data_IF_286705801553
#
_entry.id   IF_286705801553
#
_cell.length_a   1.000
_cell.length_b   1.000
_cell.length_c   1.000
_cell.angle_alpha   90.00
_cell.angle_beta   90.00
_cell.angle_gamma   90.00
#
_symmetry.space_group_name_H-M   'P 1'
#
loop_
_entity.id
_entity.type
_entity.pdbx_description
1 polymer ?
#
# COMPACT_ATOMS: atom_id res chain seq x y z
N UNK A 1 -14.06 40.35 25.94
CA UNK A 1 -14.74 39.32 25.49
C UNK A 1 -13.50 38.87 24.43
N UNK A 2 -12.05 39.81 23.74
CA UNK A 2 -11.42 39.30 22.75
C UNK A 2 -10.26 38.83 23.43
N UNK A 3 -9.59 38.48 24.52
CA UNK A 3 -9.15 37.76 25.22
C UNK A 3 -9.49 36.44 25.81
N UNK A 4 -10.61 36.11 25.72
CA UNK A 4 -11.14 34.85 26.08
C UNK A 4 -11.45 33.93 24.38
N UNK A 5 -12.04 34.97 23.90
CA UNK A 5 -11.85 34.51 22.35
C UNK A 5 -10.80 33.61 21.66
N UNK A 6 -9.70 34.49 22.17
CA UNK A 6 -7.89 34.21 21.46
C UNK A 6 -7.53 33.06 22.37
N UNK A 7 -7.67 32.64 23.46
CA UNK A 7 -7.85 31.42 24.19
C UNK A 7 -8.37 30.39 23.81
N UNK A 8 -9.84 30.56 23.61
CA UNK A 8 -10.51 29.51 23.33
C UNK A 8 -9.65 28.99 21.73
N UNK A 9 -9.35 29.90 20.90
CA UNK A 9 -8.77 29.73 19.47
C UNK A 9 -7.72 28.67 19.11
N UNK A 10 -7.02 29.27 20.81
CA UNK A 10 -5.25 28.38 20.61
C UNK A 10 -5.70 27.46 21.42
N UNK A 11 -6.41 26.97 22.36
CA UNK A 11 -6.75 25.98 22.33
C UNK A 11 -7.89 24.62 21.68
N UNK A 12 -8.64 25.33 21.17
CA UNK A 12 -8.94 24.55 19.82
C UNK A 12 -7.72 24.28 18.73
N UNK A 13 -6.99 25.11 18.43
CA UNK A 13 -5.88 24.58 17.55
C UNK A 13 -4.84 23.66 18.07
N UNK A 14 -4.64 23.81 19.51
CA UNK A 14 -3.72 23.00 20.33
C UNK A 14 -4.20 21.67 20.25
N UNK A 15 -5.61 21.33 20.58
CA UNK A 15 -6.30 20.27 20.47
C UNK A 15 -6.68 19.15 19.51
N UNK A 16 -6.78 20.17 17.85
CA UNK A 16 -6.47 19.89 16.78
C UNK A 16 -5.34 19.19 16.13
N UNK A 17 -4.03 20.02 16.58
CA UNK A 17 -3.41 19.28 16.06
C UNK A 17 -2.89 17.94 17.09
N UNK A 18 -3.21 18.22 18.00
CA UNK A 18 -2.67 16.57 19.07
C UNK A 18 -3.89 15.36 18.61
N UNK A 19 -5.09 15.83 18.24
CA UNK A 19 -5.39 14.99 17.72
C UNK A 19 -5.41 14.67 16.08
N UNK A 20 -4.88 15.32 15.25
CA UNK A 20 -4.09 15.10 13.83
C UNK A 20 -2.91 14.25 14.43
N UNK A 21 -2.03 14.39 14.97
CA UNK A 21 -1.05 13.60 15.47
C UNK A 21 -1.16 12.41 16.36
N UNK A 22 -2.14 12.16 17.11
CA UNK A 22 -2.26 10.52 17.71
C UNK A 22 -3.08 10.33 16.50
N UNK A 23 -4.05 10.50 15.55
CA UNK A 23 -4.28 9.58 14.31
C UNK A 23 -3.45 9.46 13.36
N UNK A 24 -2.05 10.42 13.18
CA UNK A 24 -1.14 9.58 12.02
C UNK A 24 -0.36 8.13 12.66
N UNK A 25 -0.01 8.86 14.56
CA UNK A 25 0.49 7.95 14.48
C UNK A 25 -0.31 5.82 14.46
N UNK A 26 -1.00 6.58 15.29
CA UNK A 26 -2.10 5.49 15.59
C UNK A 26 -1.87 4.78 14.02
N UNK A 27 -2.32 5.84 12.65
CA UNK A 27 -2.25 4.71 11.26
C UNK A 27 -0.96 4.70 11.22
N UNK A 28 0.09 4.76 11.51
CA UNK A 28 1.18 4.32 11.24
C UNK A 28 1.93 3.49 11.82
N UNK A 29 1.63 3.50 13.27
CA UNK A 29 1.37 2.13 14.01
C UNK A 29 0.61 0.57 13.38
N UNK A 30 -0.40 0.98 12.97
CA UNK A 30 -1.17 -0.06 12.16
C UNK A 30 -0.85 -0.44 10.60
N UNK A 31 0.03 0.67 9.58
CA UNK A 31 0.27 -0.11 8.44
C UNK A 31 2.09 -0.83 8.95
N UNK A 32 2.77 -0.21 10.15
CA UNK A 32 3.98 -1.29 10.33
C UNK A 32 3.39 -2.89 10.82
N UNK A 33 2.21 -2.72 11.78
CA UNK A 33 1.68 -3.96 11.94
C UNK A 33 1.63 -5.09 10.97
N UNK A 34 0.97 -4.53 10.01
CA UNK A 34 0.57 -5.48 8.19
C UNK A 34 1.86 -5.84 7.25
N UNK A 35 2.64 -4.46 7.78
CA UNK A 35 3.90 -4.56 6.84
C UNK A 35 4.92 -6.12 7.47
N UNK A 36 4.69 -6.15 9.06
CA UNK A 36 5.10 -6.99 9.40
C UNK A 36 4.75 -8.42 9.66
N UNK A 37 3.19 -8.56 9.11
CA UNK A 37 2.98 -9.95 8.79
C UNK A 37 2.77 -10.26 7.64
N UNK A 38 2.82 -9.25 6.64
CA UNK A 38 3.69 -9.43 5.05
C UNK A 38 5.05 -9.91 5.52
N UNK A 39 5.94 -9.94 6.07
CA UNK A 39 7.01 -10.26 6.16
C UNK A 39 7.65 -11.50 6.75
N UNK A 40 6.40 -11.43 7.60
CA UNK A 40 6.11 -12.95 8.53
C UNK A 40 5.75 -14.44 7.84
N UNK A 41 4.57 -13.83 6.96
CA UNK A 41 4.42 -14.67 6.09
C UNK A 41 5.27 -14.87 4.78
N UNK A 42 6.20 -14.13 4.67
CA UNK A 42 7.28 -14.21 3.45
C UNK A 42 8.08 -15.23 4.26
N UNK A 43 8.55 -14.95 5.32
CA UNK A 43 9.39 -16.01 5.84
C UNK A 43 8.85 -17.47 6.21
N UNK A 44 7.48 -17.71 5.90
CA UNK A 44 6.72 -18.44 6.25
C UNK A 44 7.22 -19.25 4.84
N UNK A 45 7.43 -18.89 3.34
CA UNK A 45 6.80 -19.15 2.53
C UNK A 45 5.38 -19.20 2.03
N UNK A 46 4.31 -18.56 2.69
CA UNK A 46 3.37 -18.19 2.64
C UNK A 46 3.39 -17.08 1.18
N UNK A 47 3.39 -17.20 0.44
CA UNK A 47 3.08 -15.91 -0.47
C UNK A 47 2.30 -15.47 -0.54
N UNK A 48 0.97 -16.22 -0.31
CA UNK A 48 -0.50 -15.44 -0.61
C UNK A 48 -0.82 -14.32 0.57
N UNK A 49 -0.91 -14.87 1.63
CA UNK A 49 -0.84 -14.09 3.01
C UNK A 49 0.49 -13.22 3.29
N UNK A 50 1.83 -12.91 2.38
CA UNK A 50 2.72 -12.04 2.30
C UNK A 50 2.01 -10.91 1.34
N UNK A 51 1.31 -11.33 0.53
CA UNK A 51 1.14 -10.56 -0.82
C UNK A 51 0.02 -9.49 0.23
N UNK A 52 -1.23 -10.30 0.42
CA UNK A 52 -1.97 -8.77 1.68
C UNK A 52 -1.86 -8.29 2.33
N UNK A 53 -1.11 -8.81 3.39
CA UNK A 53 0.08 -8.22 4.25
C UNK A 53 0.47 -6.57 4.20
N UNK A 54 1.34 -7.39 2.61
CA UNK A 54 2.00 -5.66 1.86
C UNK A 54 1.21 -4.94 1.35
N UNK A 55 0.18 -5.62 0.96
CA UNK A 55 -1.23 -4.85 -0.34
C UNK A 55 -1.38 -4.21 1.44
N UNK A 56 -2.20 -4.22 2.19
CA UNK A 56 -2.50 -3.74 3.25
C UNK A 56 -1.96 -2.68 3.62
N UNK A 57 -0.58 -2.72 3.85
CA UNK A 57 0.51 -1.75 4.17
C UNK A 57 0.35 -0.73 3.10
N UNK A 58 -0.09 -0.60 1.71
CA UNK A 58 0.36 0.39 0.95
C UNK A 58 -1.64 0.92 1.40
N UNK A 59 -2.10 -0.19 1.04
CA UNK A 59 -3.93 0.59 1.68
C UNK A 59 -3.70 2.01 2.62
N UNK A 60 -3.06 1.77 3.75
CA UNK A 60 -2.87 2.36 4.77
C UNK A 60 -1.91 3.57 4.47
N UNK A 61 -2.13 4.14 3.10
CA UNK A 61 -1.07 5.14 2.80
C UNK A 61 -1.07 6.43 3.78
N UNK A 62 -0.15 6.90 3.90
CA UNK A 62 0.87 7.88 5.26
C UNK A 62 1.35 8.64 4.05
N UNK A 63 1.49 9.58 3.52
CA UNK A 63 2.39 10.49 2.95
C UNK A 63 3.89 10.44 3.81
N UNK A 64 5.07 10.39 2.76
CA UNK A 64 6.37 10.05 3.19
C UNK A 64 7.03 9.20 3.94
N UNK A 65 5.66 7.85 4.06
CA UNK A 65 5.71 6.54 5.28
C UNK A 65 7.24 5.92 3.87
N UNK A 66 7.99 5.53 4.51
CA UNK A 66 8.91 4.35 4.09
C UNK A 66 8.42 2.72 3.59
N UNK A 67 7.02 2.89 4.45
CA UNK A 67 6.61 1.00 4.56
C UNK A 67 5.79 1.02 3.14
N UNK A 68 5.11 1.84 2.61
CA UNK A 68 4.47 2.03 1.21
C UNK A 68 5.67 1.66 0.13
N UNK A 69 6.87 2.37 0.21
CA UNK A 69 7.72 1.89 -0.93
C UNK A 69 8.34 0.40 -1.05
N UNK A 70 8.70 0.21 0.35
CA UNK A 70 8.99 -0.85 0.90
C UNK A 70 8.37 -2.11 0.85
N UNK A 71 6.80 -1.71 0.77
CA UNK A 71 5.91 -3.07 0.35
C UNK A 71 5.84 -3.07 -0.67
N UNK A 72 5.78 -1.99 -1.75
CA UNK A 72 5.71 -2.29 -2.93
C UNK A 72 6.66 -3.06 -4.03
N UNK A 73 8.44 -2.43 -3.23
CA UNK A 73 9.64 -3.39 -3.55
C UNK A 73 9.09 -5.08 -3.35
N UNK A 74 8.47 -4.88 -2.19
CA UNK A 74 8.30 -6.49 -1.44
C UNK A 74 7.03 -7.20 -2.88
N UNK A 75 6.61 -7.08 -2.91
CA UNK A 75 5.31 -7.40 -3.83
C UNK A 75 5.71 -7.63 -5.39
N UNK A 76 6.89 -6.54 -5.39
CA UNK A 76 7.34 -6.62 -6.77
C UNK A 76 8.50 -7.76 -7.10
N UNK A 77 8.75 -7.93 -5.83
CA UNK A 77 9.94 -9.09 -6.45
C UNK A 77 9.78 -10.61 -6.09
N UNK A 78 8.56 -10.51 -5.14
CA UNK A 78 7.24 -11.55 -5.23
C UNK A 78 6.99 -11.84 -6.28
N UNK A 79 6.31 -11.30 -7.39
CA UNK A 79 5.75 -11.01 -8.82
C UNK A 79 6.81 -11.81 -9.50
N UNK A 80 7.96 -11.01 -9.48
CA UNK A 80 9.48 -11.36 -10.47
C UNK A 80 9.67 -12.94 -10.07
N UNK A 81 10.02 -13.43 -8.67
CA UNK A 81 10.33 -14.38 -7.95
C UNK A 81 9.37 -15.80 -9.36
N UNK A 82 8.09 -15.19 -8.67
CA UNK A 82 7.19 -16.61 -9.13
C UNK A 82 7.09 -16.69 -10.76
N UNK A 83 7.59 -15.15 -10.88
CA UNK A 83 7.51 -15.45 -13.05
C UNK A 83 8.68 -15.91 -13.02
N UNK A 84 9.77 -16.04 -12.16
CA UNK A 84 11.13 -16.87 -12.86
C UNK A 84 10.57 -17.76 -12.86
N UNK A 85 9.71 -18.60 -11.67
CA UNK A 85 9.30 -19.93 -11.30
C UNK A 85 8.72 -20.44 -12.27
N UNK A 86 8.28 -19.52 -12.94
CA UNK A 86 7.09 -20.13 -14.01
C UNK A 86 5.42 -20.34 -13.35
N UNK A 87 5.78 -19.34 -12.52
CA UNK A 87 4.35 -19.58 -12.31
C UNK A 87 3.14 -18.26 -11.81
N UNK A 88 3.40 -18.32 -13.56
CA UNK A 88 2.48 -17.29 -14.19
C UNK A 88 1.32 -16.71 -13.34
N UNK A 89 0.21 -17.62 -13.38
CA UNK A 89 -1.13 -17.27 -13.04
C UNK A 89 -0.29 -16.58 -11.25
N UNK A 90 0.20 -16.91 -10.32
CA UNK A 90 0.58 -16.46 -9.13
C UNK A 90 1.42 -14.58 -9.19
N UNK A 91 2.65 -15.01 -9.73
CA UNK A 91 3.18 -13.88 -10.51
C UNK A 91 1.77 -12.58 -10.62
N UNK A 92 0.78 -13.20 -11.59
CA UNK A 92 0.06 -11.68 -12.30
C UNK A 92 -1.03 -11.52 -11.04
N UNK A 93 -1.41 -12.61 -9.97
CA UNK A 93 -2.15 -12.34 -8.71
C UNK A 93 -0.87 -10.95 -7.60
N UNK A 94 0.35 -11.44 -7.40
CA UNK A 94 1.46 -9.99 -7.17
C UNK A 94 0.88 -8.84 -7.72
N UNK A 95 1.17 -8.37 -9.09
CA UNK A 95 1.11 -7.49 -9.18
C UNK A 95 0.01 -7.11 -9.92
N UNK A 96 -1.02 -7.37 -9.69
CA UNK A 96 -2.62 -6.74 -9.76
C UNK A 96 -2.73 -6.65 -8.48
N UNK A 97 -2.29 -6.73 -7.35
CA UNK A 97 -2.56 -6.77 -5.84
C UNK A 97 -1.53 -5.43 -5.71
N UNK A 98 0.08 -5.02 -6.39
CA UNK A 98 0.48 -3.77 -6.14
C UNK A 98 -0.02 -2.90 -7.23
N UNK A 99 -0.68 -2.91 -7.93
CA UNK A 99 -1.40 -2.19 -8.91
C UNK A 99 -2.88 -1.91 -8.78
N UNK A 100 -3.34 -2.57 -7.93
CA UNK A 100 -4.91 -2.17 -7.29
C UNK A 100 -4.29 -1.96 -5.94
N UNK A 101 -3.89 -1.70 -4.68
CA UNK A 101 -3.18 -1.15 -4.35
C UNK A 101 -3.14 0.47 -4.26
N UNK A 102 -2.26 0.41 -5.37
CA UNK A 102 -1.75 2.27 -5.46
C UNK A 102 -3.22 2.98 -6.14
N UNK A 103 -3.64 2.09 -7.23
CA UNK A 103 -4.82 2.69 -7.32
C UNK A 103 -5.88 3.23 -6.27
N UNK A 104 -6.31 2.32 -5.46
CA UNK A 104 -7.20 2.57 -4.08
C UNK A 104 -6.26 3.70 -3.39
N UNK A 105 -5.43 4.33 -3.58
CA UNK A 105 -4.52 5.74 -2.32
C UNK A 105 -4.93 6.64 -3.67
N UNK A 106 -4.83 6.63 -4.65
CA UNK A 106 -5.18 7.95 -5.63
C UNK A 106 -6.47 8.63 -5.27
N UNK A 107 -5.85 10.06 -5.21
CA UNK A 107 -7.26 11.46 -4.53
C UNK A 107 -6.46 12.29 -5.00
N UNK A 108 -6.40 13.29 -3.96
CA UNK A 108 -5.63 14.82 -4.55
C UNK A 108 -4.36 14.33 -4.92
N UNK A 109 -3.38 13.29 -4.49
CA UNK A 109 -2.26 13.00 -5.45
C UNK A 109 -2.43 11.24 -5.95
N UNK A 110 -1.29 11.05 -6.95
CA UNK A 110 -1.23 10.24 -7.94
C UNK A 110 0.01 9.37 -7.04
N UNK A 111 -0.15 8.12 -6.38
CA UNK A 111 1.09 7.95 -5.54
C UNK A 111 1.42 6.67 -6.36
N UNK A 112 2.71 6.39 -6.36
CA UNK A 112 2.91 4.92 -7.18
C UNK A 112 2.90 4.73 -8.74
N UNK A 113 2.84 5.75 -9.39
CA UNK A 113 2.52 5.95 -10.81
C UNK A 113 3.92 4.61 -11.74
N UNK A 114 4.92 5.01 -11.32
CA UNK A 114 5.99 4.48 -11.41
C UNK A 114 5.70 3.12 -11.64
N UNK A 115 5.16 2.61 -10.49
CA UNK A 115 4.49 0.99 -10.12
C UNK A 115 3.31 0.43 -10.70
N UNK A 116 2.45 0.99 -10.63
CA UNK A 116 1.10 1.14 -11.96
C UNK A 116 1.97 0.78 -13.25
N UNK A 117 2.68 1.40 -14.03
CA UNK A 117 3.45 1.26 -15.16
C UNK A 117 3.98 -0.04 -15.57
N UNK A 118 4.68 -0.23 -14.14
CA UNK A 118 5.46 -1.22 -14.21
C UNK A 118 4.56 -2.80 -14.07
N UNK A 119 3.76 -2.32 -13.66
CA UNK A 119 2.87 -3.72 -13.35
C UNK A 119 1.72 -3.60 -14.37
N UNK A 120 1.53 -2.42 -15.49
CA UNK A 120 0.63 -2.72 -16.40
C UNK A 120 1.48 -3.25 -17.52
N UNK A 121 2.79 -3.25 -18.00
CA UNK A 121 3.53 -3.72 -18.93
C UNK A 121 3.90 -5.07 -18.39
N UNK A 122 4.11 -5.61 -17.35
CA UNK A 122 4.04 -7.22 -17.27
C UNK A 122 2.81 -7.91 -17.10
N UNK A 123 1.60 -7.07 -16.46
CA UNK A 123 0.16 -7.90 -16.33
C UNK A 123 -0.33 -8.31 -18.24
N UNK A 124 0.46 -7.30 -19.10
CA UNK A 124 0.07 -6.94 -20.56
C UNK A 124 0.98 -8.13 -21.20
N UNK A 125 2.08 -8.54 -21.12
CA UNK A 125 3.02 -9.64 -21.22
C UNK A 125 2.89 -10.74 -20.77
N UNK A 126 2.38 -10.50 -19.61
CA UNK A 126 2.18 -11.97 -18.81
C UNK A 126 0.14 -12.60 -18.92
N UNK A 127 -0.65 -11.59 -18.85
CA UNK A 127 -1.79 -12.52 -19.34
C UNK A 127 -1.97 -12.74 -20.91
N UNK A 128 -2.98 -13.72 -20.38
CA UNK A 128 -3.93 -14.95 -21.97
C UNK A 128 -4.52 -13.87 -21.95
N UNK A 129 -4.44 -13.27 -23.29
CA UNK A 129 -5.55 -12.49 -23.84
C UNK A 129 -7.45 -12.98 -23.55
N UNK A 130 -8.03 -12.07 -22.74
CA UNK A 130 -9.47 -12.36 -22.39
C UNK A 130 -10.21 -12.67 -23.79
N UNK A 131 -10.30 -14.45 -23.76
CA UNK A 131 -11.66 -14.50 -25.31
C UNK A 131 -12.53 -13.86 -24.18
N UNK A 132 -13.69 -13.74 -25.18
CA UNK A 132 -14.90 -12.74 -24.80
C UNK A 132 -15.98 -14.51 -24.69
N UNK A 133 -16.67 -14.27 -23.96
CA UNK A 133 -17.60 -15.75 -23.69
C UNK A 133 -18.59 -15.58 -24.85
N UNK A 134 -18.58 -16.79 -25.47
CA UNK A 134 -19.41 -16.78 -26.61
C UNK A 134 -20.59 -17.30 -26.13
#
# INVERSE_FOLDING_TARGET
>A
MLEKTKIIIVNALFIAVISIFLFATATQFRQWTQYKRGESALAARDQINAIAGFESAIHMYTPFSPLVERSAKRLWIIGRDLELRGETEKALIAYRALRSAFYSTHGLTHPGMLWIAQCDEKINLLAKPVQPAR
#
